data_IF_515828257285
#
_entry.id   IF_515828257285
#
_cell.length_a   1.000
_cell.length_b   1.000
_cell.length_c   1.000
_cell.angle_alpha   90.00
_cell.angle_beta   90.00
_cell.angle_gamma   90.00
#
_symmetry.space_group_name_H-M   'P 1'
#
loop_
_entity.id
_entity.type
_entity.pdbx_description
1 polymer ?
#
# COMPACT_ATOMS: atom_id res chain seq x y z
N UNK A 1 -15.52 -14.71 14.89
CA UNK A 1 -15.17 -14.07 13.96
C UNK A 1 -13.96 -13.14 13.66
N UNK A 2 -13.84 -12.42 15.13
CA UNK A 2 -12.42 -11.27 14.57
C UNK A 2 -10.61 -12.21 15.14
N UNK A 3 -11.53 -13.58 15.27
CA UNK A 3 -9.93 -14.37 16.15
C UNK A 3 -9.33 -14.89 14.93
N UNK A 4 -9.95 -14.78 13.79
CA UNK A 4 -9.33 -15.62 12.49
C UNK A 4 -9.02 -14.37 11.67
N UNK A 5 -9.04 -12.98 12.12
CA UNK A 5 -8.76 -11.89 11.30
C UNK A 5 -7.12 -12.17 11.86
N UNK A 6 -6.48 -12.53 13.26
CA UNK A 6 -5.21 -12.39 13.59
C UNK A 6 -5.14 -13.62 14.28
N UNK A 7 -5.36 -14.58 12.98
CA UNK A 7 -5.01 -15.39 13.36
C UNK A 7 -4.17 -16.12 12.23
N UNK A 8 -2.36 -15.86 12.89
CA UNK A 8 -0.94 -16.43 12.14
C UNK A 8 -0.43 -17.87 12.32
N UNK A 9 -1.37 -18.66 13.02
CA UNK A 9 -1.18 -20.33 12.79
C UNK A 9 -0.85 -20.49 11.68
N UNK A 10 -1.59 -20.08 10.38
CA UNK A 10 -0.96 -20.26 9.21
C UNK A 10 0.66 -20.10 8.52
N UNK A 11 0.73 -21.06 7.49
CA UNK A 11 2.37 -20.71 7.16
C UNK A 11 2.65 -19.65 7.12
N UNK A 12 3.82 -19.27 7.51
CA UNK A 12 4.37 -17.64 7.27
C UNK A 12 5.09 -18.26 5.62
N UNK A 13 5.54 -16.98 4.84
CA UNK A 13 5.45 -16.97 3.68
C UNK A 13 7.15 -17.12 3.79
N UNK A 14 7.80 -17.15 4.61
CA UNK A 14 9.49 -17.73 4.85
C UNK A 14 9.41 -19.35 4.86
N UNK A 15 8.48 -20.27 4.88
CA UNK A 15 8.70 -21.51 4.82
C UNK A 15 7.96 -21.97 2.92
N UNK A 16 7.13 -21.24 2.64
CA UNK A 16 7.25 -21.17 0.72
C UNK A 16 8.00 -20.63 0.59
N UNK A 17 8.91 -19.59 0.60
CA UNK A 17 10.67 -19.08 0.00
C UNK A 17 11.58 -20.05 0.74
N UNK A 18 11.04 -21.40 1.54
CA UNK A 18 12.48 -22.43 1.86
C UNK A 18 13.34 -21.64 2.09
N UNK A 19 12.81 -20.71 3.27
CA UNK A 19 14.20 -19.78 3.64
C UNK A 19 15.57 -19.22 3.35
N UNK A 20 15.12 -19.64 1.95
CA UNK A 20 16.68 -19.18 0.75
C UNK A 20 16.80 -17.42 1.18
N UNK A 21 18.15 -17.59 1.64
CA UNK A 21 18.89 -16.13 1.76
C UNK A 21 18.62 -15.10 0.74
N UNK A 22 18.78 -15.57 -0.66
CA UNK A 22 19.08 -15.06 -1.86
C UNK A 22 17.34 -14.45 -2.20
N UNK A 23 16.13 -15.03 -2.10
CA UNK A 23 15.01 -14.96 -2.42
C UNK A 23 14.58 -13.58 -1.38
N UNK A 24 15.11 -14.36 0.19
CA UNK A 24 14.38 -13.48 1.55
C UNK A 24 15.36 -12.10 1.12
N UNK A 25 16.01 -11.81 0.60
CA UNK A 25 16.83 -10.33 0.76
C UNK A 25 16.56 -9.71 -0.84
N UNK A 26 16.30 -10.14 -1.36
CA UNK A 26 15.04 -9.37 -2.38
C UNK A 26 13.66 -9.17 -1.94
N UNK A 27 12.86 -10.30 -1.98
CA UNK A 27 11.71 -9.92 -1.03
C UNK A 27 11.44 -8.38 0.12
N UNK A 28 12.73 -9.14 1.17
CA UNK A 28 12.28 -8.21 2.10
C UNK A 28 13.04 -7.05 2.36
N UNK A 29 14.23 -6.76 1.05
CA UNK A 29 14.99 -5.47 0.60
C UNK A 29 14.05 -4.54 0.30
N UNK A 30 13.02 -4.93 -1.60
CA UNK A 30 12.27 -4.59 -2.14
C UNK A 30 11.16 -4.00 -1.26
N UNK A 31 10.56 -4.79 -0.63
CA UNK A 31 9.56 -4.25 -0.17
C UNK A 31 9.99 -3.42 1.38
N UNK A 32 10.83 -2.92 1.99
CA UNK A 32 11.60 -2.13 2.81
C UNK A 32 11.82 -0.91 1.91
N UNK A 33 12.48 -0.87 0.58
CA UNK A 33 12.32 0.09 0.09
C UNK A 33 11.24 0.65 -0.51
N UNK A 34 10.19 -0.27 -0.84
CA UNK A 34 9.03 0.28 -1.47
C UNK A 34 8.25 0.81 0.02
N UNK A 35 8.33 0.32 1.19
CA UNK A 35 7.49 0.98 2.48
C UNK A 35 8.17 2.41 2.26
N UNK A 36 9.49 2.37 2.65
CA UNK A 36 10.10 3.49 2.95
C UNK A 36 9.44 5.12 1.87
N UNK A 37 9.71 4.29 0.85
CA UNK A 37 9.41 5.51 -0.46
C UNK A 37 8.07 6.00 -0.42
N UNK A 38 7.38 4.60 -0.17
CA UNK A 38 5.23 5.11 -0.17
C UNK A 38 5.04 5.52 1.34
N UNK A 39 6.12 5.84 2.30
CA UNK A 39 5.54 6.41 3.51
C UNK A 39 5.91 8.44 3.15
N UNK A 40 7.30 7.98 2.83
CA UNK A 40 7.81 9.51 2.11
C UNK A 40 6.62 10.54 1.24
N UNK A 41 6.41 9.82 0.13
CA UNK A 41 5.92 10.49 -0.97
C UNK A 41 4.45 11.10 -0.80
N UNK A 42 3.61 10.26 0.04
CA UNK A 42 2.53 10.67 0.35
C UNK A 42 1.99 11.96 1.75
N UNK A 43 3.68 11.87 2.41
CA UNK A 43 3.84 13.02 3.53
C UNK A 43 4.56 14.54 2.54
N UNK A 44 5.07 14.24 1.71
CA UNK A 44 5.45 14.80 0.65
C UNK A 44 4.69 15.75 -0.05
N UNK A 45 3.42 14.98 -0.80
CA UNK A 45 2.12 15.76 -1.03
C UNK A 45 1.08 16.19 -0.18
N UNK A 46 1.34 15.38 1.24
CA UNK A 46 0.62 16.43 2.09
C UNK A 46 0.80 17.23 2.35
N UNK A 47 2.24 17.56 2.96
CA UNK A 47 3.03 19.42 3.14
C UNK A 47 2.75 19.73 2.26
N UNK A 48 2.96 19.45 0.48
CA UNK A 48 3.16 20.60 -0.46
C UNK A 48 1.50 20.96 -0.72
N UNK A 49 0.27 20.12 -0.58
CA UNK A 49 -1.07 20.90 -0.40
C UNK A 49 -1.62 21.68 0.30
N UNK A 50 -1.09 21.52 1.42
CA UNK A 50 -1.07 22.21 2.76
C UNK A 50 -0.44 23.62 2.87
N UNK A 51 0.72 23.63 1.94
CA UNK A 51 1.62 24.86 1.45
C UNK A 51 0.90 25.42 0.40
N UNK A 52 0.23 25.24 -0.44
CA UNK A 52 -0.26 25.12 -1.82
C UNK A 52 -1.84 25.36 -1.14
N UNK A 53 -2.75 26.37 -0.90
CA UNK A 53 -4.13 25.96 -0.82
C UNK A 53 -4.86 26.63 -2.42
N UNK A 54 -4.29 26.91 -3.68
CA UNK A 54 -4.59 27.81 -4.84
C UNK A 54 -4.46 26.31 -5.62
N UNK A 55 -4.77 25.20 -4.83
CA UNK A 55 -4.51 24.16 -6.28
C UNK A 55 -6.34 23.77 -6.09
N UNK A 56 -6.60 23.87 -7.52
CA UNK A 56 -8.53 23.02 -7.62
C UNK A 56 -8.52 21.80 -7.83
N UNK A 57 -7.87 20.96 -7.33
CA UNK A 57 -7.30 19.31 -7.87
C UNK A 57 -6.68 19.31 -6.56
N UNK A 58 -6.68 19.62 -5.61
CA UNK A 58 -6.39 19.03 -4.07
C UNK A 58 -7.36 17.42 -3.72
N UNK A 59 -8.34 17.27 -4.12
CA UNK A 59 -8.57 16.11 -3.97
C UNK A 59 -7.93 14.80 -4.71
N UNK A 60 -7.54 14.98 -6.59
CA UNK A 60 -6.87 14.22 -6.64
C UNK A 60 -5.63 13.60 -6.15
N UNK A 61 -4.94 14.71 -5.99
CA UNK A 61 -3.43 14.50 -4.97
C UNK A 61 -3.63 13.77 -3.89
N UNK A 62 -4.82 13.94 -2.94
CA UNK A 62 -5.12 13.30 -1.92
C UNK A 62 -5.60 11.67 -2.18
N UNK A 63 -6.52 11.47 -2.80
CA UNK A 63 -6.53 10.29 -3.61
C UNK A 63 -6.01 9.41 -3.72
N UNK A 64 -4.52 10.50 -4.37
CA UNK A 64 -3.41 9.61 -5.23
C UNK A 64 -2.42 9.14 -4.15
N UNK A 65 -2.43 10.21 -2.90
CA UNK A 65 -0.91 10.04 -1.47
C UNK A 65 -1.90 8.59 -0.96
N UNK A 66 -2.99 8.74 -0.79
CA UNK A 66 -4.44 7.38 -0.04
C UNK A 66 -3.72 6.66 -1.10
N UNK A 67 -3.39 6.47 -2.41
CA UNK A 67 -3.48 5.20 -2.99
C UNK A 67 -1.77 4.41 -2.68
N UNK A 68 -1.10 5.45 -3.02
CA UNK A 68 0.27 5.20 -2.55
C UNK A 68 0.40 4.53 -0.66
N UNK A 69 -0.10 5.32 -0.07
CA UNK A 69 -0.32 4.71 1.21
C UNK A 69 -0.32 3.57 1.61
N UNK A 70 -1.57 2.97 0.97
CA UNK A 70 -2.67 1.73 1.07
C UNK A 70 -1.21 0.94 0.59
N UNK A 71 -0.82 1.58 -0.97
CA UNK A 71 0.23 0.51 -1.46
C UNK A 71 1.16 -0.14 -0.31
N UNK A 72 1.54 0.79 0.21
CA UNK A 72 2.73 1.04 0.98
C UNK A 72 2.55 0.03 2.38
N UNK A 73 1.14 0.40 2.62
CA UNK A 73 0.31 -0.89 3.69
C UNK A 73 0.56 -2.24 3.43
N UNK A 74 0.41 -2.63 2.15
CA UNK A 74 0.29 -3.98 1.31
C UNK A 74 1.61 -4.50 1.61
N UNK A 75 2.85 -4.05 1.11
CA UNK A 75 4.20 -4.73 1.53
C UNK A 75 4.21 -4.26 2.61
N UNK A 76 4.06 -3.70 4.07
CA UNK A 76 4.52 -3.87 5.35
C UNK A 76 3.79 -4.75 5.50
N UNK A 77 2.84 -5.01 4.99
CA UNK A 77 1.85 -6.73 5.53
C UNK A 77 2.46 -7.95 4.83
N UNK A 78 2.90 -7.77 3.72
CA UNK A 78 3.49 -8.62 3.17
C UNK A 78 4.89 -9.15 3.87
N UNK A 79 5.58 -8.12 4.25
CA UNK A 79 6.92 -8.01 5.13
C UNK A 79 6.87 -8.82 6.52
N UNK A 80 5.91 -8.62 7.36
CA UNK A 80 5.41 -9.26 8.61
C UNK A 80 4.97 -10.62 7.77
N UNK A 81 4.30 -11.08 7.18
CA UNK A 81 3.51 -12.16 6.91
C UNK A 81 5.04 -13.38 6.42
N UNK A 82 6.17 -12.63 6.01
CA UNK A 82 7.62 -13.80 6.05
C UNK A 82 7.65 -14.62 7.01
N UNK A 83 7.51 -13.83 8.64
CA UNK A 83 7.74 -14.43 9.79
C UNK A 83 6.20 -14.54 10.50
N UNK A 84 5.09 -14.08 10.04
CA UNK A 84 3.65 -14.36 10.80
C UNK A 84 2.68 -14.59 9.73
N UNK A 85 2.02 -15.43 9.98
CA UNK A 85 0.97 -15.63 8.68
C UNK A 85 -0.49 -14.80 8.43
N UNK A 86 -0.02 -13.54 8.87
CA UNK A 86 -1.56 -12.91 9.35
C UNK A 86 -1.96 -12.37 7.44
N UNK A 87 -2.58 -13.51 6.66
CA UNK A 87 -2.89 -13.31 5.42
C UNK A 87 -4.34 -12.31 5.34
N UNK A 88 -5.27 -12.89 6.31
CA UNK A 88 -6.31 -12.00 6.64
C UNK A 88 -6.29 -11.19 6.76
N UNK A 89 -5.57 -9.95 7.43
CA UNK A 89 -4.81 -8.52 7.79
C UNK A 89 -4.53 -8.28 6.16
N UNK A 90 -3.56 -8.65 5.57
CA UNK A 90 -2.90 -8.75 4.66
C UNK A 90 -4.07 -8.80 2.84
N UNK A 91 -4.95 -9.89 2.91
CA UNK A 91 -5.77 -9.51 2.27
C UNK A 91 -6.99 -8.53 2.09
N UNK A 92 -7.55 -8.12 3.28
CA UNK A 92 -8.35 -6.95 3.69
C UNK A 92 -7.58 -5.65 2.88
N UNK A 93 -6.34 -5.30 3.52
CA UNK A 93 -5.60 -4.55 3.24
C UNK A 93 -5.34 -4.57 1.69
N UNK A 94 -4.91 -5.17 0.63
CA UNK A 94 -5.18 -5.61 -0.35
C UNK A 94 -6.28 -5.35 -1.22
N UNK A 95 -7.54 -5.72 -0.33
CA UNK A 95 -8.47 -5.22 -0.70
C UNK A 95 -9.14 -3.74 -0.80
N UNK A 96 -8.78 -3.45 0.30
CA UNK A 96 -8.87 -1.82 0.23
C UNK A 96 -7.55 -1.11 -0.96
N UNK A 97 -6.88 -1.21 -0.73
CA UNK A 97 -6.02 -0.71 -1.59
C UNK A 97 -6.85 -0.85 -3.30
N UNK A 98 -7.20 -2.51 -3.79
CA UNK A 98 -8.07 -2.32 -4.76
C UNK A 98 -8.75 -1.42 -4.97
N UNK A 99 -9.80 -1.53 -4.29
CA UNK A 99 -11.13 -0.36 -4.17
C UNK A 99 -10.38 0.89 -4.21
N UNK A 100 -9.18 1.19 -3.82
CA UNK A 100 -8.95 2.76 -4.09
C UNK A 100 -8.36 3.16 -5.03
N UNK A 101 -7.85 2.27 -5.82
CA UNK A 101 -7.10 2.12 -6.85
C UNK A 101 -8.03 2.85 -7.80
N UNK A 102 -9.11 1.28 -8.19
CA UNK A 102 -9.92 1.97 -9.09
C UNK A 102 -10.83 3.19 -8.99
N UNK A 103 -11.35 3.13 -7.71
CA UNK A 103 -12.02 4.63 -7.48
C UNK A 103 -11.01 5.71 -7.75
N UNK A 104 -9.77 5.91 -7.82
CA UNK A 104 -8.33 6.85 -8.04
C UNK A 104 -8.77 6.55 -9.68
N UNK A 105 -8.57 5.93 -10.23
CA UNK A 105 -8.25 5.97 -11.71
C UNK A 105 -10.14 6.20 -12.26
N UNK A 106 -10.94 5.72 -11.69
CA UNK A 106 -12.29 6.53 -12.67
C UNK A 106 -12.49 7.99 -12.08
N UNK A 107 -11.86 8.59 -10.95
CA UNK A 107 -12.08 10.27 -11.04
C UNK A 107 -10.96 10.07 -11.72
N UNK A 108 -10.22 9.98 -12.08
CA UNK A 108 -8.51 10.68 -13.24
C UNK A 108 -9.22 10.55 -14.53
N UNK A 109 -10.01 9.99 -14.81
CA UNK A 109 -10.64 9.77 -16.17
C UNK A 109 -11.89 10.60 -17.04
N UNK A 110 -12.60 10.34 -15.36
CA UNK A 110 -13.34 11.64 -15.22
C UNK A 110 -12.74 13.35 -15.48
N UNK A 111 -11.89 13.82 -14.40
CA UNK A 111 -11.35 14.47 -14.74
C UNK A 111 -10.38 15.13 -15.85
N UNK A 112 -9.88 14.09 -16.56
CA UNK A 112 -9.21 14.14 -17.75
C UNK A 112 -9.66 14.99 -19.12
N UNK A 113 -10.69 15.00 -19.19
CA UNK A 113 -11.51 16.20 -20.20
C UNK A 113 -11.50 17.79 -19.69
N UNK A 114 -11.12 17.65 -17.97
CA UNK A 114 -11.46 18.92 -17.74
C UNK A 114 -9.92 19.77 -17.17
N UNK A 115 -8.47 18.39 -17.63
CA UNK A 115 -7.66 19.10 -17.31
C UNK A 115 -6.67 19.53 -18.70
N UNK A 116 -7.06 18.81 -20.04
CA UNK A 116 -6.88 19.24 -20.89
C UNK A 116 -7.40 20.27 -21.70
#
# INVERSE_FOLDING_TARGET
>A
MLDRIFDGSLMPHGHCLLWRWDLLFLHLGGDLLTVMAYSLIPFGIFYFLHKRKDLNFNGIAMLFGGFIAFCGASHLAGLINIWHGYYFIEGVIKFATGVISIVTAVCLWRLMPTLI
#
